data_IF_339012862312
#
_entry.id   IF_339012862312
#
_cell.length_a   1.000
_cell.length_b   1.000
_cell.length_c   1.000
_cell.angle_alpha   90.00
_cell.angle_beta   90.00
_cell.angle_gamma   90.00
#
_symmetry.space_group_name_H-M   'P 1'
#
loop_
_entity.id
_entity.type
_entity.pdbx_description
1 polymer ?
#
# COMPACT_ATOMS: atom_id res chain seq x y z
N UNK A 1 -19.72 10.42 -7.19
CA UNK A 1 -20.32 8.58 -6.81
C UNK A 1 -19.08 7.10 -6.46
N UNK A 2 -18.98 6.75 -5.72
CA UNK A 2 -18.74 5.71 -5.30
C UNK A 2 -19.35 4.43 -6.06
N UNK A 3 -18.16 3.41 -6.41
CA UNK A 3 -19.13 1.32 -6.75
C UNK A 3 -18.24 0.87 -6.38
N UNK A 4 -18.96 -0.49 -5.78
CA UNK A 4 -18.21 -1.28 -4.83
C UNK A 4 -18.59 -2.17 -4.37
N UNK A 5 -18.40 -2.79 -3.52
CA UNK A 5 -18.62 -3.94 -2.45
C UNK A 5 -19.08 -3.41 -1.36
N UNK A 6 -20.96 -3.59 -0.79
CA UNK A 6 -21.07 -3.56 0.62
C UNK A 6 -20.12 -4.24 1.47
N UNK A 7 -19.60 -5.17 1.30
CA UNK A 7 -18.56 -6.28 2.67
C UNK A 7 -17.21 -5.62 2.24
N UNK A 8 -16.88 -4.93 1.89
CA UNK A 8 -15.54 -4.22 1.67
C UNK A 8 -15.15 -2.76 2.54
N UNK A 9 -13.76 -2.78 2.82
CA UNK A 9 -13.64 -1.82 4.28
C UNK A 9 -13.96 -0.57 3.46
N UNK A 10 -13.79 -0.43 2.01
CA UNK A 10 -14.34 0.86 1.15
C UNK A 10 -15.67 1.64 1.29
N UNK A 11 -16.83 0.64 1.80
CA UNK A 11 -17.98 0.81 1.98
C UNK A 11 -17.99 1.88 3.05
N UNK A 12 -17.75 1.55 4.48
CA UNK A 12 -17.73 1.84 5.64
C UNK A 12 -16.68 3.52 5.72
N UNK A 13 -15.59 3.48 5.07
CA UNK A 13 -15.08 4.72 4.65
C UNK A 13 -15.58 5.67 3.77
N UNK A 14 -16.12 5.10 2.61
CA UNK A 14 -16.95 6.30 1.66
C UNK A 14 -18.00 6.31 2.14
N UNK A 15 -18.91 5.72 3.03
CA UNK A 15 -20.00 6.73 3.54
C UNK A 15 -19.93 7.02 4.52
N UNK A 16 -19.10 6.69 5.50
CA UNK A 16 -18.32 7.89 6.66
C UNK A 16 -18.41 9.37 6.06
N UNK A 17 -17.09 9.29 4.90
CA UNK A 17 -16.88 10.53 4.08
C UNK A 17 -18.20 11.46 3.73
N UNK A 18 -19.24 11.03 3.58
CA UNK A 18 -20.84 11.46 3.32
C UNK A 18 -20.93 11.39 1.49
N UNK A 19 -20.45 10.26 0.90
CA UNK A 19 -20.10 10.22 -0.29
C UNK A 19 -21.09 8.83 -0.82
N UNK A 20 -22.00 9.41 -1.93
CA UNK A 20 -23.11 8.19 -2.33
C UNK A 20 -22.54 6.87 -2.40
N UNK A 21 -22.24 5.61 -2.47
CA UNK A 21 -22.22 4.67 -2.38
C UNK A 21 -22.70 3.91 -3.24
N UNK A 22 -22.49 3.13 -4.42
CA UNK A 22 -23.42 2.21 -4.94
C UNK A 22 -22.77 1.04 -4.84
N UNK A 23 -23.75 -0.28 -4.46
CA UNK A 23 -23.18 -1.81 -4.28
C UNK A 23 -23.03 -2.22 -6.12
N UNK A 24 -21.82 -2.77 -6.31
CA UNK A 24 -22.11 -3.51 -7.32
C UNK A 24 -21.64 -5.44 -6.96
N UNK A 25 -22.41 -6.20 -6.93
CA UNK A 25 -22.06 -7.89 -6.53
C UNK A 25 -20.97 -7.98 -7.65
N UNK A 26 -19.77 -8.26 -7.23
CA UNK A 26 -18.72 -8.64 -7.82
C UNK A 26 -17.93 -9.59 -6.98
N UNK A 27 -17.51 -10.94 -7.02
CA UNK A 27 -16.79 -11.83 -6.80
C UNK A 27 -15.27 -11.90 -7.55
N UNK A 28 -14.48 -12.35 -6.62
CA UNK A 28 -12.92 -12.64 -7.56
C UNK A 28 -13.03 -13.97 -8.03
N UNK A 29 -12.11 -14.41 -8.67
CA UNK A 29 -12.70 -15.80 -9.65
C UNK A 29 -11.23 -16.85 -8.49
N UNK A 30 -11.49 -18.01 -7.72
CA UNK A 30 -10.62 -18.62 -6.81
C UNK A 30 -9.99 -19.10 -7.59
N UNK A 31 -8.64 -19.42 -7.58
CA UNK A 31 -7.24 -19.67 -8.14
C UNK A 31 -6.99 -21.63 -7.66
N UNK A 32 -7.15 -21.54 -6.82
CA UNK A 32 -7.18 -23.12 -6.29
C UNK A 32 -8.27 -24.36 -6.93
N UNK A 33 -8.02 -25.20 -7.46
CA UNK A 33 -8.83 -25.95 -8.01
C UNK A 33 -9.49 -27.11 -6.97
N UNK A 34 -10.75 -26.64 -6.02
CA UNK A 34 -11.16 -27.35 -5.21
C UNK A 34 -12.84 -27.21 -5.45
N UNK A 35 -13.58 -28.41 -4.79
CA UNK A 35 -14.19 -28.22 -5.18
C UNK A 35 -15.86 -27.11 -4.81
N UNK A 36 -15.27 -26.60 -3.18
CA UNK A 36 -15.70 -25.49 -3.01
C UNK A 36 -15.32 -24.06 -3.82
N UNK A 37 -13.98 -24.33 -4.79
CA UNK A 37 -13.55 -22.77 -5.59
C UNK A 37 -14.28 -22.61 -6.59
N UNK A 38 -14.87 -23.94 -6.78
CA UNK A 38 -15.85 -24.67 -8.45
C UNK A 38 -16.90 -23.81 -8.07
N UNK A 39 -17.40 -24.12 -7.55
CA UNK A 39 -19.23 -23.32 -7.12
C UNK A 39 -19.38 -22.24 -6.42
N UNK A 40 -17.77 -21.36 -5.67
CA UNK A 40 -17.58 -20.00 -5.72
C UNK A 40 -17.59 -19.17 -6.99
N UNK A 41 -16.50 -19.87 -8.03
CA UNK A 41 -16.18 -19.46 -9.47
C UNK A 41 -17.47 -19.30 -10.20
N UNK A 42 -18.52 -20.52 -10.15
CA UNK A 42 -19.84 -20.20 -10.69
C UNK A 42 -20.71 -19.22 -10.41
N UNK A 43 -20.69 -18.81 -8.95
CA UNK A 43 -21.34 -17.79 -8.64
C UNK A 43 -20.39 -16.13 -9.07
N UNK A 44 -19.75 -16.23 -8.74
CA UNK A 44 -18.82 -15.13 -9.46
C UNK A 44 -18.61 -14.78 -11.23
N UNK A 45 -19.00 -16.00 -11.72
CA UNK A 45 -19.32 -16.15 -13.56
C UNK A 45 -20.85 -15.16 -13.67
N UNK A 46 -21.67 -15.87 -12.79
CA UNK A 46 -23.19 -15.43 -12.35
C UNK A 46 -23.27 -13.73 -12.38
N UNK A 47 -22.81 -12.92 -10.85
CA UNK A 47 -22.17 -11.85 -10.91
C UNK A 47 -21.74 -11.37 -11.57
N UNK A 48 -20.90 -11.71 -12.71
CA UNK A 48 -20.38 -10.69 -13.91
C UNK A 48 -20.98 -10.66 -14.79
N UNK A 49 -22.11 -11.57 -15.08
CA UNK A 49 -22.82 -11.37 -16.46
C UNK A 49 -24.06 -10.23 -15.61
N UNK A 50 -24.46 -10.60 -14.58
CA UNK A 50 -25.33 -9.39 -13.94
C UNK A 50 -24.42 -7.80 -13.66
N UNK A 51 -23.38 -8.12 -14.17
CA UNK A 51 -22.40 -6.32 -13.52
C UNK A 51 -22.80 -5.67 -14.72
N UNK A 52 -22.75 -5.74 -16.01
CA UNK A 52 -22.84 -5.38 -16.70
C UNK A 52 -24.56 -4.23 -16.92
N UNK A 53 -26.00 -5.22 -16.71
CA UNK A 53 -27.06 -4.68 -16.44
C UNK A 53 -26.93 -3.68 -15.14
N UNK A 54 -26.30 -4.18 -14.07
CA UNK A 54 -26.20 -3.19 -12.37
C UNK A 54 -25.30 -1.83 -13.05
N UNK A 55 -24.50 -2.32 -13.53
CA UNK A 55 -23.36 -0.94 -13.51
C UNK A 55 -23.99 -0.06 -15.29
N UNK A 56 -24.90 -0.95 -16.35
CA UNK A 56 -25.63 0.35 -16.98
C UNK A 56 -27.24 1.09 -16.23
N UNK A 57 -27.38 0.32 -15.36
CA UNK A 57 -28.67 1.41 -14.37
C UNK A 57 -27.56 2.50 -13.46
N UNK A 58 -26.60 2.04 -12.76
CA UNK A 58 -25.65 2.95 -11.93
C UNK A 58 -25.50 4.73 -13.15
N UNK A 59 -25.09 4.14 -14.61
CA UNK A 59 -24.31 5.08 -15.35
C UNK A 59 -25.78 6.00 -15.80
N UNK A 60 -27.07 5.26 -15.70
CA UNK A 60 -28.22 5.81 -16.10
C UNK A 60 -28.69 6.91 -15.16
N UNK A 61 -28.64 5.89 -13.69
CA UNK A 61 -29.18 6.81 -12.84
C UNK A 61 -27.63 8.26 -12.11
N UNK A 62 -26.77 8.00 -12.53
CA UNK A 62 -25.76 8.69 -12.26
C UNK A 62 -25.64 10.35 -12.92
N UNK A 63 -25.71 10.09 -14.51
CA UNK A 63 -25.11 10.56 -15.31
C UNK A 63 -23.90 11.17 -14.91
N UNK A 64 -22.44 10.22 -14.54
CA UNK A 64 -21.49 11.02 -14.50
C UNK A 64 -20.85 11.41 -16.07
N UNK A 65 -20.23 12.56 -16.14
CA UNK A 65 -19.07 12.99 -17.26
C UNK A 65 -17.87 12.38 -17.23
N UNK A 66 -17.51 11.69 -16.32
CA UNK A 66 -16.01 10.90 -16.12
C UNK A 66 -16.41 9.60 -15.19
N UNK A 67 -15.64 8.40 -15.66
CA UNK A 67 -15.55 7.14 -14.58
C UNK A 67 -14.13 7.29 -14.26
N UNK A 68 -13.40 6.44 -13.46
CA UNK A 68 -12.39 6.24 -13.04
C UNK A 68 -12.20 4.62 -12.04
N UNK A 69 -11.31 4.17 -12.87
CA UNK A 69 -11.33 3.08 -12.34
C UNK A 69 -9.55 2.79 -11.77
N UNK A 70 -9.53 1.76 -9.95
CA UNK A 70 -8.58 1.71 -9.51
C UNK A 70 -8.40 0.13 -9.20
N UNK A 71 -8.60 -0.58 -9.93
CA UNK A 71 -8.21 -1.63 -10.43
C UNK A 71 -9.00 -2.71 -9.56
N UNK A 72 -8.98 -3.77 -9.50
CA UNK A 72 -9.90 -4.45 -9.10
C UNK A 72 -11.07 -5.19 -9.32
N UNK A 73 -11.59 -6.26 -9.40
CA UNK A 73 -13.05 -6.83 -10.17
C UNK A 73 -14.11 -5.64 -10.18
N UNK A 74 -14.46 -4.59 -9.58
CA UNK A 74 -15.00 -3.64 -9.61
C UNK A 74 -14.85 -2.80 -10.41
N UNK A 75 -14.05 -2.44 -10.98
CA UNK A 75 -13.68 -1.86 -12.28
C UNK A 75 -14.49 -1.90 -13.41
N UNK A 76 -15.06 -2.82 -13.72
CA UNK A 76 -16.50 -3.13 -14.96
C UNK A 76 -17.01 -1.70 -15.10
N UNK A 77 -17.82 -1.25 -14.28
CA UNK A 77 -18.12 0.53 -14.87
C UNK A 77 -17.45 1.44 -15.63
N UNK A 78 -15.88 0.90 -15.51
CA UNK A 78 -15.26 1.68 -16.55
C UNK A 78 -15.19 1.27 -17.85
N UNK A 79 -15.46 0.15 -18.09
CA UNK A 79 -15.71 -0.51 -19.71
C UNK A 79 -17.07 0.00 -20.39
N UNK A 80 -17.98 -0.28 -19.15
CA UNK A 80 -19.24 0.16 -19.98
C UNK A 80 -19.37 1.84 -20.10
N UNK A 81 -18.90 2.61 -19.27
CA UNK A 81 -18.53 4.30 -19.39
C UNK A 81 -17.80 4.16 -20.79
N UNK A 82 -16.49 3.88 -21.50
CA UNK A 82 -16.30 3.68 -22.19
C UNK A 82 -17.15 3.58 -23.48
N UNK A 83 -17.39 2.03 -23.63
CA UNK A 83 -18.97 2.06 -24.90
C UNK A 83 -19.70 2.86 -25.03
N UNK A 84 -20.07 3.60 -24.11
CA UNK A 84 -21.03 4.87 -23.89
C UNK A 84 -20.51 6.05 -24.37
N UNK A 85 -19.17 6.41 -24.43
CA UNK A 85 -18.83 7.09 -24.86
C UNK A 85 -18.66 8.40 -23.77
N UNK A 86 -18.43 7.59 -22.39
CA UNK A 86 -18.63 8.54 -21.19
C UNK A 86 -16.90 8.83 -20.99
N UNK A 87 -16.12 9.77 -20.58
CA UNK A 87 -15.00 9.92 -20.23
C UNK A 87 -14.24 9.03 -19.64
N UNK A 88 -13.06 8.23 -19.64
CA UNK A 88 -12.62 7.33 -18.78
C UNK A 88 -11.20 6.99 -18.37
N UNK A 89 -11.11 7.06 -17.01
CA UNK A 89 -9.59 6.74 -16.89
C UNK A 89 -9.06 5.40 -15.83
N UNK A 90 -7.85 4.73 -15.81
CA UNK A 90 -7.83 4.25 -14.55
C UNK A 90 -6.61 4.97 -14.18
N UNK A 91 -6.40 4.26 -12.98
CA UNK A 91 -5.19 4.31 -12.38
C UNK A 91 -4.71 2.93 -11.37
N UNK A 92 -3.42 2.90 -12.25
CA UNK A 92 -2.02 1.54 -11.61
C UNK A 92 -1.36 1.63 -10.69
N UNK A 93 -1.61 1.22 -9.41
CA UNK A 93 -0.87 1.39 -8.21
C UNK A 93 0.25 0.57 -8.32
N UNK A 94 0.48 -0.01 -8.62
CA UNK A 94 2.00 -1.08 -8.81
C UNK A 94 2.72 -0.92 -9.90
N UNK A 95 3.70 -1.49 -9.49
CA UNK A 95 5.06 -1.97 -10.77
C UNK A 95 4.47 -2.64 -11.64
N UNK A 96 3.53 -3.88 -10.68
CA UNK A 96 3.46 -4.79 -11.79
C UNK A 96 1.68 -4.70 -11.98
N UNK A 97 1.45 -4.44 -12.93
CA UNK A 97 -0.47 -4.20 -13.28
C UNK A 97 -0.96 -5.25 -13.08
N UNK A 98 -2.34 -4.83 -12.53
CA UNK A 98 -3.14 -5.94 -11.85
C UNK A 98 -3.80 -6.26 -13.54
N UNK A 99 -4.33 -7.63 -13.77
CA UNK A 99 -5.19 -8.08 -15.22
C UNK A 99 -5.95 -7.48 -15.32
N UNK A 100 -7.03 -6.86 -14.19
CA UNK A 100 -8.27 -5.82 -14.67
C UNK A 100 -7.41 -4.96 -15.09
N UNK A 101 -6.86 -4.34 -15.02
CA UNK A 101 -6.58 -2.73 -15.35
C UNK A 101 -5.51 -3.11 -17.39
N UNK A 102 -4.64 -4.14 -17.02
CA UNK A 102 -4.40 -4.59 -18.46
C UNK A 102 -5.45 -4.60 -19.40
N UNK A 103 -6.55 -5.07 -18.98
CA UNK A 103 -8.03 -5.63 -20.27
C UNK A 103 -8.32 -3.68 -20.61
N UNK A 104 -8.78 -3.23 -19.52
CA UNK A 104 -9.31 -2.17 -19.36
C UNK A 104 -7.80 -0.71 -19.78
N UNK A 105 -7.30 -0.96 -20.01
CA UNK A 105 -5.61 0.29 -20.65
C UNK A 105 -6.21 0.39 -21.87
N UNK A 106 -6.72 -0.20 -22.68
CA UNK A 106 -6.80 -0.22 -24.31
C UNK A 106 -8.13 0.50 -24.25
N UNK A 107 -9.10 0.38 -23.53
CA UNK A 107 -10.44 0.73 -23.86
C UNK A 107 -11.01 2.34 -23.22
N UNK A 108 -9.95 2.68 -21.88
CA UNK A 108 -10.04 4.09 -21.46
C UNK A 108 -9.77 5.13 -22.44
N UNK A 109 -9.76 6.13 -21.96
CA UNK A 109 -9.04 7.60 -23.06
C UNK A 109 -7.87 8.25 -21.87
N UNK A 110 -7.48 7.45 -20.84
CA UNK A 110 -6.15 8.25 -19.94
C UNK A 110 -6.05 6.71 -19.01
N UNK A 111 -4.59 6.84 -19.00
CA UNK A 111 -4.11 5.22 -17.97
C UNK A 111 -3.20 6.54 -17.39
N UNK A 112 -3.60 6.31 -15.66
CA UNK A 112 -2.66 6.76 -14.67
C UNK A 112 -1.61 5.71 -14.21
N UNK A 113 -0.24 5.36 -14.42
CA UNK A 113 0.56 4.52 -13.13
C UNK A 113 1.69 4.94 -12.62
N UNK A 114 1.23 4.77 -11.38
CA UNK A 114 2.31 4.97 -10.21
C UNK A 114 3.82 4.93 -10.40
N UNK A 115 4.13 3.72 -11.60
CA UNK A 115 5.67 3.20 -11.50
C UNK A 115 5.69 3.53 -13.41
N UNK A 116 6.91 3.77 -14.05
CA UNK A 116 7.50 3.46 -15.30
C UNK A 116 7.40 1.75 -15.99
N UNK A 117 7.62 1.36 -14.47
CA UNK A 117 7.93 -0.17 -14.98
C UNK A 117 6.28 -0.81 -15.02
N UNK A 118 5.29 -0.01 -15.03
CA UNK A 118 3.99 -0.66 -15.37
C UNK A 118 3.49 -0.46 -16.25
N UNK A 119 4.08 0.67 -17.32
CA UNK A 119 3.53 1.61 -18.37
C UNK A 119 3.72 0.44 -19.95
N UNK A 120 5.06 -0.19 -20.08
CA UNK A 120 4.99 -1.49 -21.08
C UNK A 120 4.02 -2.99 -20.81
N UNK A 121 3.55 -3.02 -19.60
CA UNK A 121 3.07 -4.54 -18.98
C UNK A 121 1.43 -3.94 -19.11
N UNK A 122 0.96 -2.63 -19.03
CA UNK A 122 -0.46 -2.18 -19.50
C UNK A 122 -1.05 -2.17 -20.78
N UNK A 123 -0.01 -2.22 -21.71
CA UNK A 123 -0.22 -2.26 -23.29
C UNK A 123 -1.16 -0.96 -23.51
N UNK A 124 -0.75 -0.12 -23.45
CA UNK A 124 -1.45 1.40 -23.96
C UNK A 124 -0.62 2.42 -23.29
N UNK A 125 1.19 2.22 -23.83
CA UNK A 125 2.02 3.20 -23.29
C UNK A 125 1.63 4.57 -24.04
N UNK A 126 1.38 4.87 -25.14
CA UNK A 126 0.68 5.96 -25.90
C UNK A 126 -0.30 6.70 -25.24
N UNK A 127 -0.74 5.98 -23.56
CA UNK A 127 -1.73 7.34 -22.93
C UNK A 127 -1.72 7.20 -22.02
N UNK A 128 -0.57 6.26 -21.39
CA UNK A 128 -0.10 6.19 -20.11
C UNK A 128 0.77 7.39 -19.67
N UNK A 129 0.19 8.25 -18.08
CA UNK A 129 1.52 9.15 -18.15
C UNK A 129 1.78 8.32 -16.34
N UNK A 130 3.15 8.64 -16.39
CA UNK A 130 3.38 8.30 -15.19
C UNK A 130 3.24 9.30 -13.82
N UNK A 131 2.17 9.02 -13.05
CA UNK A 131 2.08 10.02 -11.92
C UNK A 131 2.36 9.82 -10.77
N UNK A 132 2.74 8.54 -10.33
CA UNK A 132 3.34 8.39 -8.92
C UNK A 132 1.52 7.53 -7.95
N UNK A 133 1.34 7.53 -6.88
CA UNK A 133 0.74 7.31 -6.64
C UNK A 133 0.16 8.57 -5.10
N UNK A 134 -1.33 8.60 -5.43
CA UNK A 134 -1.65 10.23 -4.17
C UNK A 134 -1.60 9.78 -2.96
N UNK A 135 -0.82 10.67 -2.63
CA UNK A 135 -0.41 10.62 -0.58
C UNK A 135 -1.09 11.44 -0.29
N UNK A 136 -1.52 11.73 0.74
CA UNK A 136 -2.20 12.15 1.87
C UNK A 136 -1.55 13.29 2.27
N UNK A 137 -1.87 14.72 1.79
CA UNK A 137 -1.64 16.03 2.43
C UNK A 137 -1.19 15.97 3.73
N UNK A 138 -1.66 15.29 4.92
CA UNK A 138 -1.44 15.36 6.19
C UNK A 138 -0.31 14.32 6.06
N UNK A 139 0.39 13.63 5.19
CA UNK A 139 1.35 12.90 5.53
C UNK A 139 2.37 13.96 4.91
N UNK A 140 2.40 14.80 3.80
CA UNK A 140 3.50 15.81 2.64
C UNK A 140 4.08 16.77 3.82
N UNK A 141 2.72 17.53 4.70
CA UNK A 141 3.33 18.33 5.33
C UNK A 141 3.39 17.57 6.69
N UNK A 142 4.25 16.82 7.30
CA UNK A 142 4.10 16.25 8.63
C UNK A 142 5.97 17.57 8.99
N UNK A 143 5.91 17.93 10.04
CA UNK A 143 6.99 18.24 10.55
C UNK A 143 8.17 17.41 10.71
N UNK A 144 9.04 16.71 10.55
CA UNK A 144 9.95 16.05 11.04
C UNK A 144 10.23 15.92 12.72
N UNK A 145 10.65 17.43 13.15
CA UNK A 145 11.10 17.53 14.12
C UNK A 145 10.13 17.52 15.25
N UNK A 146 9.25 18.05 14.95
CA UNK A 146 7.84 18.06 15.86
C UNK A 146 7.23 16.96 16.32
N UNK A 147 7.30 16.26 15.57
CA UNK A 147 7.32 14.63 15.21
C UNK A 147 7.83 13.63 15.81
N UNK A 148 9.30 13.79 15.92
CA UNK A 148 10.55 13.21 16.89
C UNK A 148 10.33 13.64 18.43
N UNK A 149 10.35 14.93 18.69
CA UNK A 149 9.63 15.17 19.49
C UNK A 149 8.23 14.49 20.48
N UNK A 150 7.04 14.90 19.42
CA UNK A 150 5.94 13.86 20.03
C UNK A 150 5.95 12.41 20.70
N UNK A 151 7.31 12.00 19.95
CA UNK A 151 7.32 10.28 20.68
C UNK A 151 9.15 10.24 21.12
N UNK A 152 8.95 11.70 21.66
CA UNK A 152 10.59 11.31 22.73
C UNK A 152 11.54 11.18 22.11
N UNK A 153 11.67 10.74 20.70
CA UNK A 153 12.81 10.13 20.48
C UNK A 153 14.42 10.85 20.77
N UNK A 154 14.59 11.92 21.30
CA UNK A 154 15.88 12.85 21.27
C UNK A 154 16.70 12.16 20.10
N UNK A 155 18.41 11.63 20.25
CA UNK A 155 18.76 11.26 19.80
C UNK A 155 18.80 10.11 19.44
N UNK A 156 17.62 9.49 19.73
CA UNK A 156 17.89 7.91 19.40
C UNK A 156 17.63 7.85 17.71
N UNK A 157 17.89 6.53 17.05
CA UNK A 157 17.48 6.35 15.75
C UNK A 157 16.20 5.56 16.07
N UNK A 158 14.76 6.22 15.26
CA UNK A 158 13.58 5.61 15.31
C UNK A 158 13.07 4.52 14.05
N UNK A 159 12.69 3.59 14.58
CA UNK A 159 12.48 1.90 13.97
C UNK A 159 11.11 1.99 14.09
N UNK A 160 10.36 1.98 13.00
CA UNK A 160 8.85 2.08 13.16
C UNK A 160 8.76 0.43 11.87
N UNK A 161 7.71 -0.33 13.00
CA UNK A 161 7.56 -1.79 12.14
C UNK A 161 5.77 -2.09 12.55
N UNK A 162 5.68 -2.48 11.01
CA UNK A 162 3.99 -2.91 11.24
C UNK A 162 3.87 -3.82 9.89
N UNK A 163 2.55 -4.92 10.15
CA UNK A 163 2.27 -5.76 8.99
C UNK A 163 1.28 -5.51 8.55
N UNK A 164 0.88 -3.95 8.09
CA UNK A 164 -0.63 -3.52 8.39
C UNK A 164 -1.67 -3.62 9.18
N UNK A 165 -3.18 -3.34 8.55
CA UNK A 165 -3.85 -3.13 9.64
C UNK A 165 -4.48 -4.44 10.12
N UNK A 166 -4.64 -5.20 9.76
CA UNK A 166 -4.54 -6.99 10.14
C UNK A 166 -3.35 -7.65 10.96
N UNK A 167 -2.22 -6.64 10.89
CA UNK A 167 -1.21 -7.13 11.26
C UNK A 167 -0.41 -8.59 10.26
N UNK A 168 0.59 -8.90 10.20
CA UNK A 168 1.48 -9.86 9.85
C UNK A 168 2.40 -10.79 10.43
N UNK A 169 1.90 -11.81 10.49
CA UNK A 169 2.18 -13.06 11.81
C UNK A 169 3.46 -13.34 11.88
N UNK A 170 4.12 -13.33 10.29
CA UNK A 170 5.88 -13.48 10.48
C UNK A 170 6.65 -12.33 10.74
N UNK A 171 6.16 -11.00 9.93
CA UNK A 171 6.38 -10.17 10.68
C UNK A 171 6.70 -9.37 12.22
N UNK A 172 5.80 -10.01 13.03
CA UNK A 172 5.06 -10.04 14.52
C UNK A 172 6.54 -10.79 15.19
N UNK A 173 6.56 -12.04 14.43
CA UNK A 173 7.45 -13.26 15.13
C UNK A 173 8.82 -12.41 15.11
N UNK A 174 9.77 -11.93 14.03
CA UNK A 174 10.73 -11.55 13.46
C UNK A 174 11.38 -10.42 14.28
N UNK A 175 10.55 -9.28 14.30
CA UNK A 175 10.13 -7.99 14.91
C UNK A 175 10.55 -8.41 16.73
N UNK A 176 9.32 -9.17 17.34
CA UNK A 176 9.86 -9.56 18.60
C UNK A 176 11.23 -10.34 18.91
N UNK A 177 11.92 -10.89 18.00
CA UNK A 177 13.04 -11.50 18.08
C UNK A 177 14.35 -10.27 17.87
N UNK A 178 13.94 -9.11 16.66
CA UNK A 178 14.77 -7.81 16.83
C UNK A 178 14.65 -7.09 18.06
N UNK A 179 13.45 -6.82 18.48
CA UNK A 179 12.92 -6.00 19.78
C UNK A 179 13.84 -6.33 21.35
N UNK A 180 13.97 -8.21 21.33
CA UNK A 180 14.49 -8.45 22.44
C UNK A 180 16.20 -8.26 22.17
N UNK A 181 16.35 -8.41 20.91
CA UNK A 181 18.03 -8.33 20.89
C UNK A 181 18.45 -6.74 21.06
N UNK A 182 17.53 -5.99 20.52
CA UNK A 182 17.96 -3.99 20.56
C UNK A 182 17.72 -4.17 22.60
N UNK A 183 16.97 -5.00 23.21
CA UNK A 183 17.03 -4.01 24.82
C UNK A 183 18.18 -4.89 25.38
N UNK A 184 18.60 -6.34 25.01
CA UNK A 184 19.64 -6.76 25.34
C UNK A 184 21.02 -6.08 24.78
N UNK A 185 21.35 -5.43 24.02
CA UNK A 185 22.18 -5.03 24.04
C UNK A 185 22.49 -3.26 24.15
N UNK A 186 21.04 -3.19 24.81
CA UNK A 186 21.00 -1.19 24.87
C UNK A 186 20.95 -0.46 23.92
N UNK A 187 20.91 -0.78 22.71
CA UNK A 187 20.61 -0.43 21.75
C UNK A 187 20.20 1.34 21.94
N UNK A 188 20.83 2.76 21.32
CA UNK A 188 20.18 3.84 21.25
C UNK A 188 18.99 3.84 20.68
N UNK A 189 18.10 3.00 20.08
CA UNK A 189 16.73 2.97 19.22
C UNK A 189 15.90 2.99 20.01
N UNK A 190 14.91 4.02 19.81
CA UNK A 190 13.28 3.89 19.61
C UNK A 190 12.57 2.69 18.58
N UNK A 191 12.70 2.23 19.32
CA UNK A 191 11.52 1.08 18.49
C UNK A 191 9.61 1.23 18.52
N UNK A 192 9.48 1.75 17.26
CA UNK A 192 7.44 1.70 17.13
C UNK A 192 7.11 0.32 16.99
N UNK A 193 6.14 -0.70 17.25
CA UNK A 193 5.92 -1.57 16.58
C UNK A 193 4.25 -1.27 16.71
N UNK A 194 3.63 -1.92 15.46
CA UNK A 194 2.13 -2.07 14.92
C UNK A 194 1.80 -3.98 15.07
N UNK A 195 1.36 -4.23 15.71
CA UNK A 195 1.12 -5.80 16.00
C UNK A 195 0.06 -6.27 14.70
N UNK A 196 -0.90 -4.81 14.69
CA UNK A 196 -2.28 -5.34 14.17
C UNK A 196 -3.09 -6.01 14.89
N UNK A 197 -5.18 -5.46 14.50
CA UNK A 197 -5.55 -6.37 15.81
C UNK A 197 -5.47 -8.00 15.34
N UNK A 198 -5.34 -8.43 14.64
CA UNK A 198 -4.89 -10.33 14.85
C UNK A 198 -3.30 -10.13 15.51
N UNK A 199 -2.64 -9.41 15.95
CA UNK A 199 -1.07 -9.58 16.46
C UNK A 199 -1.50 -10.23 17.86
N UNK A 200 -2.42 -8.90 18.40
CA UNK A 200 -2.12 -8.70 19.77
C UNK A 200 -1.57 -10.21 20.54
N UNK A 201 -2.48 -10.97 20.79
CA UNK A 201 -2.14 -12.02 21.63
C UNK A 201 -0.69 -12.80 21.29
N UNK A 202 -0.77 -12.87 19.96
CA UNK A 202 0.70 -13.21 19.27
C UNK A 202 1.87 -12.69 20.25
N UNK A 203 1.86 -11.22 19.55
CA UNK A 203 3.18 -10.51 20.18
C UNK A 203 3.02 -10.48 21.41
N UNK A 204 1.96 -10.33 22.15
CA UNK A 204 2.49 -10.76 23.99
C UNK A 204 3.24 -12.23 24.69
N UNK A 205 2.60 -13.47 23.72
CA UNK A 205 2.99 -14.45 23.82
C UNK A 205 4.54 -14.58 23.06
N UNK A 206 5.43 -13.66 22.48
CA UNK A 206 6.37 -13.58 22.00
C UNK A 206 7.25 -12.60 22.88
N UNK A 207 6.68 -11.74 23.48
CA UNK A 207 7.30 -11.11 24.87
C UNK A 207 7.98 -11.71 25.87
N UNK A 208 6.81 -12.35 26.39
CA UNK A 208 6.70 -13.39 27.18
C UNK A 208 8.25 -14.73 26.79
N UNK A 209 8.13 -15.12 25.84
CA UNK A 209 9.35 -16.07 25.07
C UNK A 209 10.22 -15.66 25.09
N UNK A 210 10.75 -14.48 24.38
CA UNK A 210 11.83 -13.58 24.00
C UNK A 210 12.12 -13.15 25.15
N UNK A 211 11.86 -12.41 26.08
CA UNK A 211 12.35 -12.12 28.14
C UNK A 211 12.68 -10.75 27.44
N UNK A 212 11.50 -9.90 26.52
CA UNK A 212 12.10 -8.81 26.63
C UNK A 212 10.50 -8.01 26.80
N UNK A 213 10.55 -6.64 27.33
CA UNK A 213 9.04 -6.16 27.62
C UNK A 213 8.64 -4.23 27.15
N UNK A 214 8.02 -3.87 26.55
CA UNK A 214 7.37 -2.29 26.44
C UNK A 214 8.13 -1.62 27.35
N UNK A 215 8.74 -0.36 27.25
CA UNK A 215 9.50 0.46 27.99
C UNK A 215 9.62 2.06 27.06
N UNK A 216 10.75 2.55 27.81
CA UNK A 216 10.94 3.73 27.08
C UNK A 216 11.72 3.66 25.61
N UNK A 217 11.97 3.18 25.54
CA UNK A 217 12.90 2.43 24.50
C UNK A 217 11.60 1.61 23.00
N UNK A 218 10.57 0.76 23.27
CA UNK A 218 9.70 0.10 23.15
C UNK A 218 8.43 0.66 23.67
N UNK A 219 8.00 0.76 22.27
CA UNK A 219 6.63 0.72 22.27
C UNK A 219 5.74 0.10 20.96
N UNK A 220 4.71 -0.61 21.91
CA UNK A 220 3.96 -1.44 21.19
C UNK A 220 2.72 -1.30 21.09
N UNK A 221 2.08 -1.13 20.22
CA UNK A 221 0.26 -0.59 19.85
C UNK A 221 -0.27 -1.54 18.83
N UNK A 222 -1.48 -2.13 19.13
CA UNK A 222 -2.39 -2.92 18.34
C UNK A 222 -2.38 -2.11 16.78
N UNK A 223 -3.35 -0.63 17.25
CA UNK A 223 -3.03 -0.38 15.63
C UNK A 223 -2.06 1.51 16.02
N UNK A 224 -1.93 1.81 14.93
CA UNK A 224 -1.33 3.35 14.90
C UNK A 224 -2.48 4.46 13.79
N UNK A 225 -2.63 5.32 15.06
CA UNK A 225 -3.68 5.93 14.53
C UNK A 225 -3.11 7.67 13.86
N UNK A 226 -1.89 7.64 14.64
CA UNK A 226 -1.25 8.97 13.52
C UNK A 226 0.14 8.18 13.04
N UNK A 227 -0.39 7.12 12.09
CA UNK A 227 0.93 7.04 11.01
C UNK A 227 1.39 8.41 10.41
N UNK A 228 0.82 9.21 10.14
CA UNK A 228 1.86 10.65 9.48
C UNK A 228 2.64 10.86 10.35
N UNK A 229 2.36 11.07 11.60
CA UNK A 229 3.87 11.28 12.75
C UNK A 229 4.68 10.32 12.89
N UNK A 230 4.29 9.38 12.78
CA UNK A 230 5.79 8.16 13.46
C UNK A 230 5.98 7.72 11.84
N UNK A 231 5.73 8.33 10.91
CA UNK A 231 6.45 8.09 9.61
C UNK A 231 7.04 9.22 9.20
N UNK A 232 6.91 10.72 9.65
CA UNK A 232 7.71 11.86 9.43
C UNK A 232 8.90 11.59 10.82
N UNK A 233 9.06 10.86 12.46
CA UNK A 233 10.05 10.30 13.19
C UNK A 233 10.98 9.82 12.76
N UNK A 234 10.42 8.46 11.93
CA UNK A 234 11.13 7.01 11.91
C UNK A 234 12.43 7.64 10.84
N UNK A 235 13.47 7.45 11.28
CA UNK A 235 14.70 6.89 10.76
C UNK A 235 14.92 6.02 9.37
N UNK A 236 14.10 4.29 10.42
CA UNK A 236 14.10 3.47 9.19
C UNK A 236 12.41 2.72 9.92
N UNK A 237 11.74 2.42 8.44
CA UNK A 237 10.84 1.43 8.62
C UNK A 237 10.61 0.18 7.71
N UNK A 238 10.28 -1.44 8.35
CA UNK A 238 10.33 -2.59 8.19
C UNK A 238 8.90 -2.56 7.99
N UNK A 239 8.47 -3.06 6.52
CA UNK A 239 6.82 -3.25 6.75
C UNK A 239 6.46 -3.92 5.48
N UNK A 240 5.51 -4.19 5.12
CA UNK A 240 4.70 -4.82 3.75
C UNK A 240 5.61 -3.84 2.62
N UNK A 241 5.57 -4.56 1.66
CA UNK A 241 5.79 -3.48 0.57
C UNK A 241 4.62 -3.01 -0.43
N UNK A 242 3.08 -2.88 0.13
CA UNK A 242 1.91 -2.23 -0.45
C UNK A 242 1.93 -1.13 -0.64
N UNK A 243 1.61 -0.66 -2.08
CA UNK A 243 1.78 0.76 -3.10
C UNK A 243 2.00 1.51 -2.49
N UNK A 244 0.71 1.99 -1.69
CA UNK A 244 0.56 3.50 -1.18
C UNK A 244 1.58 3.47 0.21
N UNK A 245 2.01 2.25 1.06
CA UNK A 245 3.30 2.59 1.93
C UNK A 245 4.07 3.11 1.07
N UNK A 246 4.46 2.40 -0.10
CA UNK A 246 5.69 2.48 -0.48
C UNK A 246 5.83 4.17 -1.35
N UNK A 247 4.40 4.53 -1.61
CA UNK A 247 4.51 5.87 -1.74
C UNK A 247 4.45 7.11 -0.68
N UNK A 248 4.52 6.55 0.18
CA UNK A 248 3.88 7.46 1.53
C UNK A 248 5.71 6.87 2.05
N UNK A 249 6.40 6.34 2.06
CA UNK A 249 7.71 6.35 2.30
C UNK A 249 8.77 6.85 1.44
N UNK A 250 8.70 7.18 -0.10
CA UNK A 250 8.86 7.76 -0.80
C UNK A 250 8.60 9.19 -0.64
N UNK A 251 7.92 9.55 -0.60
CA UNK A 251 7.44 11.18 -0.72
C UNK A 251 8.30 11.65 0.85
N UNK A 252 7.73 10.71 2.01
CA UNK A 252 8.84 10.97 3.65
C UNK A 252 10.46 11.25 3.22
N UNK A 253 10.82 10.64 2.41
CA UNK A 253 11.91 9.96 2.27
C UNK A 253 12.54 9.06 3.18
N UNK A 254 11.98 8.35 3.30
CA UNK A 254 12.25 7.03 4.87
C UNK A 254 13.26 5.58 3.89
N UNK A 255 14.17 5.25 4.87
CA UNK A 255 14.85 4.28 4.79
C UNK A 255 13.75 3.18 5.03
N UNK A 256 13.75 1.68 4.41
CA UNK A 256 12.81 0.82 4.64
C UNK A 256 13.68 -0.32 4.75
N UNK A 257 13.08 -1.54 5.45
CA UNK A 257 13.41 -2.95 5.09
C UNK A 257 12.29 -3.46 4.79
N UNK A 258 11.63 -3.82 3.72
CA UNK A 258 10.55 -4.35 2.98
C UNK A 258 10.40 -5.80 2.66
N UNK A 259 9.77 -6.47 3.40
CA UNK A 259 8.83 -7.90 3.38
C UNK A 259 7.73 -8.27 2.51
N UNK A 260 7.83 -8.44 1.11
CA UNK A 260 6.63 -8.71 0.60
C UNK A 260 5.80 -9.78 0.79
N UNK A 261 4.68 -9.27 0.73
CA UNK A 261 3.46 -10.18 1.32
C UNK A 261 3.37 -11.73 -0.15
N UNK A 262 3.75 -12.59 0.28
CA UNK A 262 3.63 -13.75 -0.49
C UNK A 262 2.43 -13.88 -1.25
N UNK A 263 1.02 -13.68 -0.55
CA UNK A 263 -0.42 -14.29 -0.27
C UNK A 263 -1.13 -13.00 -1.17
N UNK A 264 -0.36 -11.75 -2.18
CA UNK A 264 -0.80 -11.19 -3.34
C UNK A 264 -1.01 -12.03 -4.47
N UNK A 265 -1.75 -10.76 -5.66
CA UNK A 265 -2.12 -11.20 -6.62
C UNK A 265 -0.98 -10.41 -7.62
N UNK A 266 -0.47 -11.64 -8.31
CA UNK A 266 0.62 -11.43 -9.39
C UNK A 266 1.73 -10.96 -8.77
N UNK A 267 2.05 -11.34 -7.86
CA UNK A 267 3.27 -11.04 -6.40
C UNK A 267 3.85 -9.76 -6.68
N UNK A 268 3.01 -8.43 -6.64
CA UNK A 268 3.23 -7.50 -7.10
C UNK A 268 3.66 -6.38 -5.95
N UNK A 269 3.67 -6.83 -4.48
CA UNK A 269 4.50 -6.40 -3.52
C UNK A 269 5.87 -6.49 -3.62
N UNK A 270 5.88 -8.19 -4.74
CA UNK A 270 7.73 -8.07 -4.42
C UNK A 270 8.41 -7.42 -5.39
N UNK A 271 7.54 -7.09 -6.91
CA UNK A 271 8.03 -6.34 -7.79
C UNK A 271 7.87 -4.70 -7.25
N UNK A 272 7.01 -3.70 -6.25
CA UNK A 272 6.69 -2.97 -6.10
C UNK A 272 8.24 -2.60 -4.95
N UNK A 273 8.77 -3.55 -4.26
CA UNK A 273 9.95 -3.62 -3.38
C UNK A 273 11.04 -3.39 -4.39
N UNK A 274 11.40 -4.07 -5.31
CA UNK A 274 12.20 -4.26 -6.00
C UNK A 274 12.92 -2.54 -6.55
N UNK A 275 11.88 -1.98 -7.25
CA UNK A 275 11.68 -0.69 -7.46
C UNK A 275 12.39 0.13 -6.62
N UNK A 276 12.15 0.23 -4.69
CA UNK A 276 13.07 1.01 -3.98
C UNK A 276 14.37 0.34 -3.79
N UNK A 277 14.46 -1.14 -3.44
CA UNK A 277 15.76 -1.69 -3.47
C UNK A 277 17.08 -0.90 -5.03
N UNK A 278 16.06 -1.39 -5.90
CA UNK A 278 17.41 -0.84 -7.58
C UNK A 278 17.60 0.58 -7.38
N UNK A 279 16.95 1.41 -6.54
CA UNK A 279 17.36 2.47 -6.25
C UNK A 279 18.04 3.32 -5.46
N UNK A 280 18.09 1.91 -4.43
CA UNK A 280 19.40 2.30 -3.17
C UNK A 280 18.48 2.71 -1.81
N UNK A 281 17.28 3.06 -2.04
CA UNK A 281 16.03 3.33 -0.94
C UNK A 281 15.39 2.32 0.00
N UNK A 282 16.05 0.97 -0.20
CA UNK A 282 15.07 -0.57 0.70
C UNK A 282 16.37 -0.88 0.41
N UNK A 283 15.95 -2.34 1.22
CA UNK A 283 16.37 -3.67 1.63
C UNK A 283 15.10 -3.99 1.54
N UNK A 284 15.37 -5.34 0.32
CA UNK A 284 14.29 -6.58 -0.03
C UNK A 284 14.35 -8.06 0.82
N UNK A 285 13.58 -8.52 1.96
CA UNK A 285 13.54 -9.72 2.61
C UNK A 285 12.16 -10.30 2.36
N UNK A 286 12.47 -11.47 1.15
CA UNK A 286 11.16 -12.14 0.67
C UNK A 286 10.82 -12.90 2.01
N UNK A 287 9.48 -13.49 2.59
CA UNK A 287 8.79 -14.12 4.03
C UNK A 287 9.89 -15.00 3.65
N UNK A 288 10.07 -16.47 2.93
CA UNK A 288 10.55 -17.37 2.49
C UNK A 288 12.06 -17.33 2.98
N UNK A 289 12.73 -16.10 3.24
CA UNK A 289 14.35 -15.61 3.38
C UNK A 289 14.26 -15.32 4.59
N UNK A 290 13.10 -14.91 5.54
CA UNK A 290 13.00 -13.95 6.72
C UNK A 290 13.27 -14.79 8.33
N UNK A 291 14.19 -14.57 8.57
CA UNK A 291 14.19 -15.48 9.90
C UNK A 291 14.76 -13.89 11.16
N UNK A 292 14.70 -14.11 12.47
CA UNK A 292 14.88 -13.05 13.18
C UNK A 292 16.48 -12.89 13.29
N UNK A 293 17.11 -13.76 12.89
CA UNK A 293 18.59 -13.71 12.47
C UNK A 293 19.04 -12.86 11.81
N UNK A 294 17.86 -12.96 10.14
CA UNK A 294 18.29 -12.20 9.37
C UNK A 294 18.07 -10.64 8.91
N UNK A 295 16.95 -10.80 9.98
CA UNK A 295 16.55 -9.58 10.51
C UNK A 295 17.35 -8.57 11.12
N UNK A 296 17.82 -9.19 12.02
CA UNK A 296 18.87 -8.58 13.25
C UNK A 296 20.39 -8.13 12.86
N UNK A 297 20.77 -9.05 11.59
CA UNK A 297 21.97 -8.44 10.92
C UNK A 297 21.59 -7.39 9.77
N UNK A 298 20.96 -7.74 9.28
CA UNK A 298 20.35 -6.09 8.71
C UNK A 298 19.91 -4.97 9.08
N UNK A 299 19.17 -5.17 10.36
CA UNK A 299 19.16 -3.57 10.83
C UNK A 299 21.00 -3.47 11.53
N UNK A 300 21.19 -4.37 11.84
CA UNK A 300 22.64 -4.30 13.01
C UNK A 300 23.50 -3.53 11.53
N UNK A 301 23.45 -4.30 11.03
CA UNK A 301 24.51 -3.16 9.74
C UNK A 301 23.75 -1.88 9.11
N UNK A 302 23.27 -1.57 9.02
CA UNK A 302 22.65 -0.52 8.71
C UNK A 302 22.38 1.06 9.77
N UNK A 303 22.49 0.18 11.10
CA UNK A 303 22.68 0.94 12.43
C UNK A 303 24.46 1.41 12.72
N UNK A 304 25.23 0.34 11.99
CA UNK A 304 26.60 0.72 11.70
C UNK A 304 27.28 1.35 11.27
N UNK A 305 26.24 1.58 9.92
CA UNK A 305 27.01 2.87 8.57
C UNK A 305 26.49 3.77 8.88
N UNK A 306 27.79 5.12 9.29
CA UNK A 306 26.96 5.85 9.70
C UNK A 306 26.47 6.82 8.20
N UNK A 307 25.16 7.67 7.80
CA UNK A 307 25.22 7.90 7.08
C UNK A 307 24.01 7.07 6.42
N UNK A 308 23.74 5.75 6.53
CA UNK A 308 23.07 4.60 5.30
C UNK A 308 21.85 5.14 5.00
N UNK A 309 21.12 4.94 6.15
CA UNK A 309 19.42 5.29 6.40
C UNK A 309 19.55 6.79 5.70
N UNK A 310 19.87 8.12 6.21
CA UNK A 310 19.70 8.89 5.32
C UNK A 310 20.28 9.30 3.44
N UNK A 311 21.63 8.05 3.01
CA UNK A 311 21.09 8.08 1.92
C UNK A 311 20.60 7.20 1.22
N UNK A 312 19.72 6.09 1.96
CA UNK A 312 18.44 5.71 1.62
C UNK A 312 17.03 6.20 1.35
N UNK A 313 16.80 7.15 2.09
CA UNK A 313 15.81 8.24 2.50
C UNK A 313 16.02 9.02 1.12
N UNK A 314 17.07 9.36 0.93
CA UNK A 314 17.47 10.31 -0.12
C UNK A 314 17.17 9.80 -1.61
N UNK A 315 17.53 8.54 -1.35
CA UNK A 315 17.21 7.64 -2.62
C UNK A 315 15.77 7.67 -3.13
N UNK A 316 14.98 7.26 -1.87
CA UNK A 316 13.82 7.04 -1.86
C UNK A 316 12.81 8.46 -1.76
N UNK A 317 13.07 9.18 -1.71
CA UNK A 317 12.65 10.55 -2.14
C UNK A 317 12.82 10.96 -3.75
N UNK A 318 13.98 10.58 -4.42
CA UNK A 318 13.75 10.27 -5.34
C UNK A 318 12.87 9.79 -6.63
N UNK A 319 11.98 9.05 -6.04
CA UNK A 319 11.31 8.18 -6.39
C UNK A 319 9.78 8.50 -6.60
N UNK A 320 9.58 9.73 -5.11
CA UNK A 320 8.25 9.53 -4.59
C UNK A 320 7.93 11.52 -5.91
N UNK A 321 6.47 11.25 -6.29
CA UNK A 321 5.48 12.29 -6.99
C UNK A 321 5.02 13.01 -5.65
N UNK A 322 5.15 14.04 -4.92
CA UNK A 322 4.14 14.70 -4.15
C UNK A 322 3.15 15.31 -4.75
N UNK A 323 3.37 15.86 -6.09
CA UNK A 323 2.42 16.37 -6.61
C UNK A 323 1.21 15.05 -7.65
N UNK A 324 0.91 13.99 -7.24
CA UNK A 324 0.59 12.92 -8.00
C UNK A 324 -0.75 13.38 -8.00
N UNK A 325 -1.44 13.76 -7.11
CA UNK A 325 -2.94 14.15 -6.71
C UNK A 325 -3.40 15.36 -7.86
N UNK A 326 -2.04 16.00 -7.79
CA UNK A 326 -2.22 17.35 -8.81
C UNK A 326 -2.54 17.15 -10.47
N UNK A 327 -1.38 16.43 -10.62
CA UNK A 327 -0.95 16.19 -11.75
C UNK A 327 -2.74 14.67 -12.29
N UNK A 328 -2.73 13.90 -12.02
CA UNK A 328 -3.86 13.48 -11.94
C UNK A 328 -5.07 14.26 -12.36
N UNK A 329 -5.68 15.39 -11.39
CA UNK A 329 -7.13 15.82 -11.41
C UNK A 329 -6.65 16.69 -12.54
N UNK A 330 -5.71 17.83 -12.73
CA UNK A 330 -5.40 18.60 -13.93
C UNK A 330 -6.00 17.67 -14.84
N UNK A 331 -5.21 16.47 -15.25
CA UNK A 331 -5.37 15.67 -16.60
C UNK A 331 -6.87 15.16 -16.26
N UNK A 332 -7.56 14.64 -15.02
CA UNK A 332 -9.02 14.43 -15.23
C UNK A 332 -9.84 15.53 -15.74
N UNK A 333 -9.91 16.85 -15.61
CA UNK A 333 -10.30 17.87 -16.01
C UNK A 333 -10.14 18.76 -16.99
N UNK A 334 -8.93 18.45 -17.73
CA UNK A 334 -8.57 18.52 -19.25
C UNK A 334 -9.99 17.38 -19.86
N UNK A 335 -9.40 16.29 -19.69
CA UNK A 335 -10.25 15.30 -20.42
C UNK A 335 -12.10 15.79 -20.35
N UNK A 336 -12.54 16.00 -19.40
CA UNK A 336 -14.17 16.30 -19.40
C UNK A 336 -14.42 17.55 -20.13
N UNK A 337 -13.34 18.66 -20.04
CA UNK A 337 -13.52 19.92 -20.47
C UNK A 337 -13.36 20.37 -21.63
N UNK A 338 -12.41 18.93 -22.62
CA UNK A 338 -12.17 18.45 -23.90
C UNK A 338 -11.09 19.64 -24.12
N UNK A 339 -9.80 20.17 -23.46
CA UNK A 339 -9.29 20.76 -23.97
C UNK A 339 -7.84 20.05 -23.65
#
# INVERSE_FOLDING_TARGET
HFAGRKEGMEYGLVTKAGYPFHHIEINGFQRKPTLKNVGRNVVALYHLALSGPRTAAILKEVRPDLVIGCGGYVSGPVRAAAKKGIKTAIHEQNAFPGVTNKLLAKDVDVVFAASAAAVEKLGAPEKTLVVGNPVRPEILNRDRAAARAAVHAGDRTVILSFGGSLGARRINEVVAELCAWEQANDLPVLHLHATGSRGVKLFEDLEAKNHFAPGANLVVKEYIDNMPDLLAAADLVISRSGALTLAELEAMGRASILIPSPNVAENHQYYNALELQNAGAAIVIEEKDLTGIKLIETVHALLAEPGKLTAMGTAAKTLGNPKSLELITAKLLELVNGK
#
